data_IF_726690970532
#
_entry.id   IF_726690970532
#
_cell.length_a   1.000
_cell.length_b   1.000
_cell.length_c   1.000
_cell.angle_alpha   90.00
_cell.angle_beta   90.00
_cell.angle_gamma   90.00
#
_symmetry.space_group_name_H-M   'P 1'
#
loop_
_entity.id
_entity.type
_entity.pdbx_description
1 polymer ?
#
# COMPACT_ATOMS: atom_id res chain seq x y z
N UNK A 1 26.25 1.19 -1.56
CA UNK A 1 25.55 -0.33 -1.23
C UNK A 1 25.14 -0.97 -2.68
N UNK A 2 25.42 -2.06 -2.70
CA UNK A 2 25.04 -3.09 -4.05
C UNK A 2 23.56 -3.08 -4.42
N UNK A 3 23.38 -2.40 -5.46
CA UNK A 3 21.78 -2.17 -6.10
C UNK A 3 20.66 -3.13 -5.45
N UNK A 4 21.47 -4.55 -5.96
CA UNK A 4 20.38 -5.75 -5.55
C UNK A 4 20.26 -6.02 -3.95
N UNK A 5 21.09 -5.75 -3.01
CA UNK A 5 21.45 -5.93 -1.57
C UNK A 5 20.34 -4.49 -1.14
N UNK A 6 20.20 -3.24 -2.02
CA UNK A 6 19.48 -2.31 -1.34
C UNK A 6 18.32 -2.37 -2.12
N UNK A 7 17.60 -3.34 -2.75
CA UNK A 7 16.41 -3.47 -3.46
C UNK A 7 15.80 -4.39 -1.78
N UNK A 8 16.47 -5.28 -1.22
CA UNK A 8 16.37 -6.48 -0.57
C UNK A 8 16.06 -5.78 0.64
N UNK A 9 16.83 -4.69 1.21
CA UNK A 9 16.77 -3.82 2.43
C UNK A 9 15.92 -3.01 2.49
N UNK A 10 15.85 -2.47 1.43
CA UNK A 10 14.45 -1.52 0.68
C UNK A 10 13.11 -1.92 1.00
N UNK A 11 12.82 -3.16 0.06
CA UNK A 11 11.32 -3.28 0.16
C UNK A 11 10.99 -4.53 1.52
N UNK A 12 12.58 -4.94 1.90
CA UNK A 12 12.06 -6.00 3.47
C UNK A 12 11.74 -4.69 4.09
N UNK A 13 12.37 -3.41 4.35
CA UNK A 13 11.89 -2.78 5.38
C UNK A 13 10.25 -2.13 5.05
N UNK A 14 9.94 -1.99 3.62
CA UNK A 14 8.60 -1.87 3.31
C UNK A 14 7.70 -2.42 3.61
N UNK A 15 8.07 -3.84 3.65
CA UNK A 15 7.16 -5.39 3.76
C UNK A 15 7.06 -5.35 5.24
N UNK A 16 7.88 -5.44 6.28
CA UNK A 16 8.16 -5.85 7.91
C UNK A 16 6.96 -4.33 8.30
N UNK A 17 6.25 -3.35 7.16
CA UNK A 17 4.99 -2.26 8.30
C UNK A 17 3.68 -3.52 8.21
N UNK A 18 3.88 -4.83 7.59
CA UNK A 18 2.28 -5.09 8.08
C UNK A 18 2.40 -6.14 8.76
N UNK A 19 3.16 -7.09 9.44
CA UNK A 19 3.54 -7.42 10.63
C UNK A 19 3.69 -6.68 11.52
N UNK A 20 4.28 -5.40 11.41
CA UNK A 20 4.11 -4.07 12.94
C UNK A 20 3.31 -3.85 13.21
N UNK A 21 2.28 -3.58 11.65
CA UNK A 21 0.93 -3.16 12.62
C UNK A 21 0.12 -4.35 12.89
N UNK A 22 -0.27 -5.25 12.50
CA UNK A 22 -0.56 -6.35 12.98
C UNK A 22 -0.03 -6.74 14.36
N UNK A 23 1.14 -6.57 14.82
CA UNK A 23 1.46 -6.69 15.99
C UNK A 23 1.06 -5.75 16.81
N UNK A 24 1.26 -4.44 16.74
CA UNK A 24 0.61 -3.22 17.19
C UNK A 24 -0.60 -3.39 17.66
N UNK A 25 -1.62 -4.00 16.67
CA UNK A 25 -3.25 -4.33 16.73
C UNK A 25 -3.41 -5.64 17.67
N UNK A 26 -2.68 -6.63 17.86
CA UNK A 26 -2.15 -7.44 18.37
C UNK A 26 -1.86 -7.06 20.07
N UNK A 27 -1.29 -6.11 19.97
CA UNK A 27 -0.80 -5.55 21.88
C UNK A 27 -1.82 -4.26 22.28
N UNK A 28 -2.92 -3.46 21.55
CA UNK A 28 -3.38 -2.69 21.82
C UNK A 28 -4.60 -3.31 22.56
N UNK A 29 -5.20 -2.93 23.70
CA UNK A 29 -5.77 -3.50 24.65
C UNK A 29 -7.13 -2.42 24.90
N UNK A 30 -7.81 -1.56 23.83
CA UNK A 30 -8.52 -0.60 24.43
C UNK A 30 -9.88 -1.37 24.36
N UNK A 31 -10.16 -1.05 25.77
CA UNK A 31 -11.73 -1.72 26.01
C UNK A 31 -12.86 -0.82 25.56
N UNK A 32 -12.97 0.27 25.38
CA UNK A 32 -13.82 1.38 25.04
C UNK A 32 -14.39 1.07 23.70
N UNK A 33 -15.47 0.18 23.55
CA UNK A 33 -15.40 -0.21 21.90
C UNK A 33 -15.35 1.07 21.03
N UNK A 34 -16.36 2.69 21.85
CA UNK A 34 -16.40 3.43 20.88
C UNK A 34 -15.19 4.49 20.86
N UNK A 35 -14.10 4.26 21.59
CA UNK A 35 -12.72 4.79 21.54
C UNK A 35 -12.08 3.61 20.68
N UNK A 36 -11.81 2.72 20.63
CA UNK A 36 -11.31 1.57 19.72
C UNK A 36 -11.97 1.85 18.23
N UNK A 37 -13.41 2.15 17.87
CA UNK A 37 -13.96 2.34 16.54
C UNK A 37 -13.17 3.64 16.06
N UNK A 38 -12.51 4.42 16.65
CA UNK A 38 -12.39 5.92 16.55
C UNK A 38 -11.12 5.79 16.19
N UNK A 39 -10.02 5.14 17.12
CA UNK A 39 -8.54 4.56 16.66
C UNK A 39 -8.70 4.24 15.55
N UNK A 40 -9.30 3.08 15.35
CA UNK A 40 -9.52 2.12 13.82
C UNK A 40 -9.67 3.17 12.54
N UNK A 41 -9.87 3.92 12.79
CA UNK A 41 -11.01 4.58 11.43
C UNK A 41 -10.41 5.50 11.74
N UNK A 42 -9.72 6.73 12.39
CA UNK A 42 -8.15 7.17 12.41
C UNK A 42 -7.09 6.61 11.47
N UNK A 43 -6.65 5.24 12.22
CA UNK A 43 -5.41 4.51 11.62
C UNK A 43 -5.71 4.32 10.11
N UNK A 44 -6.82 3.86 9.79
CA UNK A 44 -7.12 3.75 8.22
C UNK A 44 -7.35 4.57 7.59
N UNK A 45 -7.69 5.92 8.38
CA UNK A 45 -7.92 7.30 7.22
C UNK A 45 -6.65 7.78 6.96
N UNK A 46 -5.52 7.20 7.81
CA UNK A 46 -3.90 7.95 8.27
C UNK A 46 -3.64 7.20 6.73
N UNK A 47 -3.59 5.95 6.93
CA UNK A 47 -2.83 4.89 6.11
C UNK A 47 -3.78 5.27 4.51
N UNK A 48 -4.52 5.56 4.59
CA UNK A 48 -5.19 6.05 2.83
C UNK A 48 -4.83 7.35 2.70
N UNK A 49 -4.58 7.89 3.80
CA UNK A 49 -3.99 9.58 3.10
C UNK A 49 -2.70 9.08 2.42
N UNK A 50 -1.79 8.51 3.33
CA UNK A 50 0.07 7.83 3.04
C UNK A 50 -0.51 7.38 1.41
N UNK A 51 -1.25 6.77 1.53
CA UNK A 51 -1.20 5.73 0.22
C UNK A 51 -1.59 6.55 -1.15
N UNK A 52 -2.82 7.56 -1.12
CA UNK A 52 -3.23 8.28 -1.65
C UNK A 52 -1.68 9.48 -1.93
N UNK A 53 -0.94 9.77 -1.32
CA UNK A 53 0.65 10.63 -1.22
C UNK A 53 1.42 9.65 -2.36
N UNK A 54 1.41 8.45 -1.89
CA UNK A 54 2.19 7.27 -2.80
C UNK A 54 2.04 7.71 -3.93
N UNK A 55 0.51 7.54 -4.57
CA UNK A 55 -0.28 7.67 -5.86
C UNK A 55 -0.01 9.06 -6.67
N UNK A 56 -0.46 9.79 -5.84
CA UNK A 56 -0.33 11.31 -6.52
C UNK A 56 1.36 11.65 -6.94
N UNK A 57 1.90 11.42 -5.73
CA UNK A 57 3.45 12.12 -5.89
C UNK A 57 4.97 11.14 -6.29
N UNK A 58 4.44 10.15 -6.43
CA UNK A 58 5.53 8.83 -6.39
C UNK A 58 4.89 8.34 -7.95
N UNK A 59 4.11 7.17 -7.86
CA UNK A 59 3.56 5.99 -8.95
C UNK A 59 2.77 7.18 -10.27
N UNK A 60 1.86 8.01 -10.44
CA UNK A 60 1.70 8.52 -11.45
C UNK A 60 2.61 9.78 -12.17
N UNK A 61 3.43 10.30 -11.37
CA UNK A 61 4.54 11.27 -11.85
C UNK A 61 5.55 10.22 -12.21
N UNK A 62 5.93 9.56 -11.87
CA UNK A 62 7.36 8.42 -12.48
C UNK A 62 6.35 7.53 -13.66
N UNK A 63 5.33 6.95 -13.33
CA UNK A 63 4.69 6.16 -14.43
C UNK A 63 4.29 6.51 -15.79
N UNK A 64 4.29 8.11 -15.48
CA UNK A 64 4.00 8.72 -16.85
C UNK A 64 4.81 9.47 -17.63
N UNK A 65 6.16 9.30 -17.28
CA UNK A 65 7.15 9.90 -17.83
C UNK A 65 7.79 9.37 -19.04
N UNK A 66 7.28 8.05 -19.65
CA UNK A 66 7.63 7.31 -21.08
C UNK A 66 6.42 7.13 -21.77
N UNK A 67 5.16 7.37 -21.06
CA UNK A 67 3.75 7.52 -21.66
C UNK A 67 3.24 8.70 -22.46
N UNK A 68 2.42 8.12 -23.71
CA UNK A 68 1.97 9.76 -23.72
C UNK A 68 0.60 9.87 -23.04
N UNK A 69 -0.38 11.05 -23.31
CA UNK A 69 -1.20 11.41 -22.36
C UNK A 69 -2.35 10.17 -22.73
N UNK A 70 -2.81 9.78 -23.98
CA UNK A 70 -3.79 8.67 -23.89
C UNK A 70 -3.31 7.93 -23.40
N UNK A 71 -2.27 7.00 -23.65
CA UNK A 71 -1.68 5.74 -22.95
C UNK A 71 -1.68 5.58 -21.35
N UNK A 72 -0.99 6.75 -20.86
CA UNK A 72 -1.47 6.93 -19.26
C UNK A 72 -3.17 7.02 -18.55
N UNK A 73 -3.70 7.74 -19.50
CA UNK A 73 -5.24 7.72 -19.32
C UNK A 73 -6.17 6.62 -19.12
N UNK A 74 -5.12 5.63 -20.64
CA UNK A 74 -5.86 4.39 -20.50
C UNK A 74 -5.48 3.26 -19.81
N UNK A 75 -4.14 3.16 -19.30
CA UNK A 75 -3.58 2.60 -18.18
C UNK A 75 -3.95 2.49 -16.65
N UNK A 76 -4.33 3.73 -16.70
CA UNK A 76 -4.97 4.60 -15.41
C UNK A 76 -6.73 4.00 -15.13
N UNK A 77 -7.19 4.01 -16.58
CA UNK A 77 -8.55 3.50 -16.08
C UNK A 77 -8.45 2.05 -16.51
N UNK A 78 -8.34 1.16 -17.42
CA UNK A 78 -7.63 -0.35 -17.35
C UNK A 78 -7.18 -1.11 -15.82
N UNK A 79 -6.71 0.00 -15.33
CA UNK A 79 -6.17 -0.44 -13.78
C UNK A 79 -7.65 -0.06 -12.97
N UNK A 80 -8.22 0.74 -12.85
CA UNK A 80 -9.67 1.03 -11.67
C UNK A 80 -10.45 0.18 -12.65
N UNK A 81 -10.48 -0.37 -13.54
CA UNK A 81 -11.76 -1.37 -14.23
C UNK A 81 -11.35 -3.14 -14.09
N UNK A 82 -9.97 -2.95 -14.10
CA UNK A 82 -9.45 -4.37 -13.29
C UNK A 82 -9.49 -4.49 -11.98
N UNK A 83 -9.44 -3.91 -10.90
CA UNK A 83 -9.63 -3.71 -9.70
C UNK A 83 -11.45 -3.58 -9.28
N UNK A 84 -12.17 -3.13 -10.22
CA UNK A 84 -13.54 -3.47 -10.00
C UNK A 84 -14.21 -4.36 -10.06
N UNK A 85 -13.31 -5.03 -11.28
CA UNK A 85 -14.06 -6.66 -11.77
C UNK A 85 -13.45 -7.72 -10.38
N UNK A 86 -12.14 -7.96 -10.10
CA UNK A 86 -11.65 -8.34 -9.64
C UNK A 86 -12.15 -8.27 -7.89
N UNK A 87 -12.63 -7.07 -7.01
CA UNK A 87 -13.15 -6.87 -6.19
C UNK A 87 -14.78 -7.71 -6.21
N UNK A 88 -15.54 -7.25 -7.09
CA UNK A 88 -16.85 -7.75 -7.78
C UNK A 88 -17.08 -9.36 -7.55
N UNK A 89 -15.61 -9.88 -8.08
CA UNK A 89 -15.55 -11.43 -8.16
C UNK A 89 -15.29 -11.84 -6.48
N UNK A 90 -14.73 -11.12 -5.86
CA UNK A 90 -14.31 -11.57 -4.47
C UNK A 90 -15.72 -10.94 -3.72
N UNK A 91 -15.88 -10.19 -3.63
CA UNK A 91 -17.13 -9.79 -3.11
C UNK A 91 -18.02 -10.97 -3.02
N UNK A 92 -18.39 -11.58 -3.74
CA UNK A 92 -18.97 -13.23 -3.41
C UNK A 92 -18.43 -14.18 -2.49
N UNK A 93 -17.20 -14.02 -2.30
CA UNK A 93 -16.41 -14.64 -0.87
C UNK A 93 -16.03 -14.52 -0.04
N UNK A 94 -17.33 -13.42 1.16
CA UNK A 94 -17.02 -12.90 2.05
C UNK A 94 -15.74 -13.65 3.07
N UNK A 95 -14.23 -13.30 3.25
CA UNK A 95 -13.61 -14.10 4.10
C UNK A 95 -12.30 -12.80 3.82
N UNK A 96 -10.90 -13.35 5.04
CA UNK A 96 -9.99 -13.37 5.40
C UNK A 96 -8.86 -13.29 4.19
N UNK A 97 -9.34 -14.27 3.44
CA UNK A 97 -8.79 -14.30 1.86
C UNK A 97 -8.82 -12.88 0.32
N UNK A 98 -10.26 -12.15 0.73
CA UNK A 98 -10.22 -11.46 -0.02
C UNK A 98 -9.26 -10.31 0.43
N UNK A 99 -9.35 -10.15 1.76
CA UNK A 99 -8.68 -9.27 2.47
C UNK A 99 -6.98 -9.22 1.90
N UNK A 100 -6.74 -10.18 2.24
CA UNK A 100 -5.32 -10.75 2.02
C UNK A 100 -4.56 -10.38 0.24
N UNK A 101 -5.64 -10.85 -0.83
CA UNK A 101 -5.22 -10.44 -1.83
C UNK A 101 -5.49 -9.11 -2.18
N UNK A 102 -6.37 -8.20 -1.18
CA UNK A 102 -6.70 -6.86 -1.87
C UNK A 102 -5.30 -5.91 -1.40
N UNK A 103 -4.36 -6.72 -0.68
CA UNK A 103 -3.23 -6.35 0.44
C UNK A 103 -2.23 -6.45 -0.69
N UNK A 104 -2.07 -7.89 -1.57
CA UNK A 104 -0.85 -8.00 -2.33
C UNK A 104 -0.94 -7.50 -3.38
N UNK A 105 -2.75 -6.97 -3.72
CA UNK A 105 -2.59 -6.00 -5.58
C UNK A 105 -2.07 -4.91 -5.43
N UNK A 106 -1.81 -4.31 -3.75
CA UNK A 106 -1.73 -3.09 -3.84
C UNK A 106 0.42 -2.85 -3.59
N UNK A 107 0.33 -4.16 -2.62
CA UNK A 107 1.82 -4.34 -2.17
C UNK A 107 2.92 -4.47 -3.51
N UNK A 108 2.43 -5.70 -4.02
CA UNK A 108 3.10 -6.30 -5.06
C UNK A 108 3.78 -5.28 -5.92
N UNK A 109 2.70 -4.62 -7.47
CA UNK A 109 3.30 -3.39 -7.89
C UNK A 109 4.06 -2.28 -7.49
N UNK A 110 3.91 -1.45 -6.43
CA UNK A 110 4.73 -0.74 -5.63
C UNK A 110 5.84 -1.36 -5.17
N UNK A 111 6.14 -2.75 -4.55
CA UNK A 111 7.25 -3.50 -4.70
C UNK A 111 8.33 -3.75 -5.88
N UNK A 112 7.42 -4.35 -6.88
CA UNK A 112 8.06 -4.06 -8.48
C UNK A 112 8.82 -2.89 -8.62
N UNK A 113 7.80 -1.55 -9.02
CA UNK A 113 8.52 0.05 -8.76
C UNK A 113 9.29 -0.14 -8.01
N UNK A 114 9.80 0.00 -6.84
CA UNK A 114 10.52 0.32 -6.00
C UNK A 114 12.11 -0.44 -6.35
N UNK A 115 12.07 -1.57 -6.90
CA UNK A 115 13.08 -2.84 -7.38
C UNK A 115 13.92 -2.15 -8.60
N UNK A 116 12.96 -1.22 -9.29
CA UNK A 116 12.89 -1.14 -10.81
C UNK A 116 13.71 0.58 -10.70
N UNK A 117 13.18 1.39 -9.69
CA UNK A 117 13.84 2.64 -9.44
C UNK A 117 15.09 2.79 -8.63
N UNK A 118 15.64 1.46 -8.11
CA UNK A 118 16.83 1.63 -7.41
C UNK A 118 17.91 2.16 -8.01
N UNK A 119 18.23 1.99 -9.64
CA UNK A 119 19.16 2.89 -10.75
C UNK A 119 19.45 4.05 -10.43
N UNK A 120 18.12 4.50 -10.25
CA UNK A 120 17.92 6.57 -10.11
C UNK A 120 18.24 6.69 -9.21
N UNK A 121 19.91 7.94 -9.46
CA UNK A 121 20.13 8.14 -8.12
C UNK A 121 19.23 8.98 -7.37
N UNK A 122 18.34 9.50 -7.49
CA UNK A 122 17.61 10.85 -6.98
C UNK A 122 16.62 10.42 -5.71
N UNK A 123 16.77 9.63 -5.26
CA UNK A 123 16.27 8.96 -3.80
C UNK A 123 15.19 8.63 -4.00
N UNK A 124 14.55 9.01 -5.00
CA UNK A 124 13.04 8.45 -5.08
C UNK A 124 12.37 6.80 -4.63
N UNK A 125 13.36 5.24 -4.93
CA UNK A 125 13.17 4.85 -4.52
C UNK A 125 13.25 4.31 -2.57
N UNK A 126 14.08 5.54 -1.89
CA UNK A 126 13.97 5.43 -0.71
C UNK A 126 12.65 6.18 -0.15
N UNK A 127 12.13 6.86 -1.03
CA UNK A 127 11.09 7.75 -0.89
C UNK A 127 9.84 6.81 -0.93
N UNK A 128 9.81 5.97 -2.08
CA UNK A 128 8.40 5.06 -1.81
C UNK A 128 8.56 3.95 -0.59
N UNK A 129 9.98 3.08 -0.91
CA UNK A 129 10.07 2.38 0.36
C UNK A 129 8.92 2.78 1.82
N UNK A 130 9.59 4.17 2.24
CA UNK A 130 9.12 4.69 3.21
C UNK A 130 7.64 5.16 3.27
N UNK A 131 7.31 5.27 1.94
CA UNK A 131 6.08 5.39 1.50
C UNK A 131 5.05 4.29 1.68
N UNK A 132 5.79 3.23 1.31
CA UNK A 132 4.88 1.75 1.32
C UNK A 132 4.92 1.22 3.29
N UNK A 133 6.03 1.78 3.72
CA UNK A 133 6.06 1.17 5.15
C UNK A 133 5.14 2.47 5.87
N UNK A 134 4.79 3.84 5.39
CA UNK A 134 4.05 4.86 6.01
C UNK A 134 2.37 3.90 5.94
N UNK A 135 2.19 3.44 4.72
CA UNK A 135 0.69 3.19 4.40
C UNK A 135 0.63 1.76 5.03
N UNK A 136 1.64 0.62 5.01
CA UNK A 136 1.58 -0.71 5.14
C UNK A 136 1.28 -0.92 7.03
N UNK A 137 1.62 -0.05 7.57
CA UNK A 137 1.43 0.07 9.38
C UNK A 137 -0.08 0.28 9.66
N UNK A 138 -0.69 1.04 9.48
CA UNK A 138 -2.09 0.96 9.16
C UNK A 138 -3.40 0.23 8.56
N UNK A 139 -2.93 -0.07 7.34
CA UNK A 139 -3.35 -1.43 6.62
C UNK A 139 -3.05 -2.68 7.31
N UNK A 140 -1.55 -3.19 8.09
CA UNK A 140 -1.58 -4.46 8.81
C UNK A 140 -2.14 -4.46 10.02
N UNK A 141 -2.38 -3.15 10.65
CA UNK A 141 -3.09 -2.93 12.08
C UNK A 141 -4.90 -3.26 11.64
N UNK A 142 -5.47 -2.67 10.39
CA UNK A 142 -6.90 -2.90 10.30
C UNK A 142 -6.86 -4.57 9.63
N UNK A 143 -6.06 -4.85 8.68
CA UNK A 143 -6.24 -6.27 8.28
C UNK A 143 -5.97 -7.56 9.32
N UNK A 144 -5.26 -6.97 10.62
CA UNK A 144 -5.02 -8.01 11.59
C UNK A 144 -6.27 -8.08 12.25
N UNK A 145 -7.24 -7.18 12.69
CA UNK A 145 -8.39 -6.54 13.46
C UNK A 145 -9.59 -7.86 12.54
N UNK A 146 -9.61 -7.35 11.62
CA UNK A 146 -10.45 -8.39 10.44
C UNK A 146 -10.28 -9.78 9.98
N UNK A 147 -9.03 -9.84 10.45
CA UNK A 147 -8.55 -11.78 9.65
C UNK A 147 -8.78 -11.93 10.99
N UNK A 148 -8.05 -11.87 12.42
CA UNK A 148 -8.15 -12.22 13.72
C UNK A 148 -9.26 -12.09 14.64
N UNK A 149 -9.84 -13.81 14.63
CA UNK A 149 -10.69 -13.72 15.18
C UNK A 149 -10.51 -14.58 16.68
N UNK A 150 -11.02 -14.58 17.46
CA UNK A 150 -10.32 -14.80 18.93
C UNK A 150 -10.57 -16.90 19.18
N UNK A 151 -10.74 -17.38 17.99
CA UNK A 151 -10.52 -18.40 17.93
C UNK A 151 -9.52 -19.05 17.69
N UNK A 152 -8.35 -18.44 16.99
CA UNK A 152 -7.17 -19.10 16.27
C UNK A 152 -6.39 -18.14 17.67
N UNK A 153 -5.20 -18.20 17.11
CA UNK A 153 -3.38 -17.88 17.97
C UNK A 153 -3.38 -16.79 16.86
N UNK A 154 -3.72 -15.45 17.48
CA UNK A 154 -2.85 -14.79 16.97
C UNK A 154 -1.47 -14.38 15.85
N UNK A 155 -0.46 -15.10 16.27
CA UNK A 155 0.57 -15.54 15.93
C UNK A 155 0.74 -16.20 14.51
N UNK A 156 -0.18 -16.75 14.10
CA UNK A 156 -0.76 -17.55 12.73
C UNK A 156 -1.04 -15.94 11.72
N UNK A 157 -2.03 -15.45 12.17
CA UNK A 157 -1.66 -14.20 11.44
C UNK A 157 -0.92 -13.43 11.09
N UNK A 158 0.24 -13.45 12.20
CA UNK A 158 1.59 -12.33 12.19
C UNK A 158 2.55 -13.58 10.98
N UNK A 159 2.13 -14.39 11.49
CA UNK A 159 3.19 -15.49 10.39
C UNK A 159 2.51 -15.50 8.65
N UNK A 160 1.65 -15.09 8.63
CA UNK A 160 0.85 -14.70 7.40
C UNK A 160 2.02 -13.72 6.78
N UNK A 161 1.30 -12.25 7.69
CA UNK A 161 2.15 -11.21 7.23
C UNK A 161 3.29 -11.03 6.80
N UNK A 162 4.21 -11.48 7.78
CA UNK A 162 5.78 -12.07 7.84
C UNK A 162 6.06 -12.71 6.64
N UNK A 163 4.92 -13.62 6.28
CA UNK A 163 4.98 -14.30 4.80
C UNK A 163 4.83 -13.51 3.56
N UNK A 164 3.80 -12.42 3.43
CA UNK A 164 3.58 -11.58 2.68
C UNK A 164 4.37 -10.67 2.53
N UNK A 165 5.08 -10.01 3.85
CA UNK A 165 6.32 -9.14 3.87
C UNK A 165 7.50 -9.86 3.17
N UNK A 166 7.94 -11.23 2.76
CA UNK A 166 8.55 -11.39 2.45
C UNK A 166 8.12 -11.82 1.08
N UNK A 167 7.41 -11.40 0.11
CA UNK A 167 6.47 -11.34 -1.33
C UNK A 167 7.86 -9.93 -1.96
N UNK A 168 7.84 -9.01 -0.84
CA UNK A 168 8.68 -7.52 -1.32
C UNK A 168 9.66 -7.45 -1.93
N UNK A 169 10.75 -8.14 -0.86
CA UNK A 169 11.81 -8.77 -1.73
C UNK A 169 12.06 -9.32 -2.82
N UNK A 170 11.50 -10.24 -3.22
CA UNK A 170 11.39 -11.08 -4.67
C UNK A 170 10.93 -10.42 -5.47
N UNK A 171 9.78 -9.33 -5.23
CA UNK A 171 8.91 -8.30 -6.49
C UNK A 171 10.32 -6.80 -7.05
N UNK A 172 10.91 -6.94 -5.90
CA UNK A 172 11.58 -5.88 -5.82
C UNK A 172 12.90 -6.33 -6.56
N UNK A 173 13.58 -7.95 -6.13
CA UNK A 173 14.46 -8.34 -6.97
C UNK A 173 14.30 -8.47 -8.54
N UNK A 174 12.89 -8.94 -8.73
CA UNK A 174 12.55 -9.15 -10.36
C UNK A 174 12.10 -7.38 -10.85
N UNK A 175 11.82 -6.49 -9.93
CA UNK A 175 11.52 -5.06 -10.75
C UNK A 175 13.09 -4.98 -10.91
N UNK A 176 13.73 -5.01 -10.18
CA UNK A 176 15.88 -4.37 -10.62
C UNK A 176 16.58 -5.68 -11.56
N UNK A 177 15.88 -6.59 -11.85
CA UNK A 177 16.34 -7.09 -12.79
C UNK A 177 16.09 -7.26 -14.05
N UNK A 178 14.30 -7.04 -14.06
CA UNK A 178 13.84 -7.31 -15.37
C UNK A 178 13.19 -5.75 -15.61
N UNK A 179 12.61 -4.87 -15.05
CA UNK A 179 12.16 -3.41 -15.31
C UNK A 179 13.01 -2.57 -15.51
N UNK A 180 13.91 -2.70 -14.83
CA UNK A 180 14.64 -1.49 -15.43
C UNK A 180 15.13 -1.17 -16.20
N UNK A 181 15.59 -2.17 -16.95
CA UNK A 181 15.62 -1.64 -18.56
C UNK A 181 14.57 -1.73 -20.03
N UNK A 182 13.10 -2.24 -18.70
CA UNK A 182 11.93 -1.72 -19.79
C UNK A 182 11.24 -0.71 -19.24
N UNK A 183 11.54 0.77 -19.35
CA UNK A 183 10.89 1.90 -18.27
C UNK A 183 9.66 1.83 -19.18
N UNK A 184 8.95 1.59 -20.15
CA UNK A 184 7.78 1.59 -20.65
C UNK A 184 7.14 0.78 -19.75
N UNK A 185 7.39 -0.51 -19.76
CA UNK A 185 6.64 -1.63 -19.02
C UNK A 185 6.15 -0.93 -17.75
N UNK A 186 7.74 -0.66 -17.19
CA UNK A 186 7.68 -0.05 -15.66
C UNK A 186 6.71 1.12 -15.34
N UNK A 187 6.27 1.83 -16.11
CA UNK A 187 5.43 3.11 -16.03
C UNK A 187 4.06 2.58 -16.58
N UNK A 188 3.98 1.45 -17.49
CA UNK A 188 2.54 1.03 -17.70
C UNK A 188 2.20 0.15 -16.16
N UNK A 189 3.27 -0.27 -15.45
CA UNK A 189 2.79 -1.07 -14.41
C UNK A 189 2.40 0.33 -13.25
N UNK A 190 3.00 0.77 -12.90
CA UNK A 190 2.79 1.93 -11.98
C UNK A 190 1.39 2.78 -12.37
N UNK A 191 1.47 3.13 -14.25
CA UNK A 191 -0.16 4.02 -13.85
C UNK A 191 -1.29 2.99 -13.58
N UNK A 192 -1.01 2.08 -14.28
CA UNK A 192 -2.27 0.82 -14.18
C UNK A 192 -2.50 0.61 -12.80
N UNK A 193 -1.25 0.17 -11.82
CA UNK A 193 -1.37 0.04 -10.27
C UNK A 193 -1.80 1.35 -9.65
N UNK A 194 -1.56 2.51 -9.86
CA UNK A 194 -2.47 3.66 -9.17
C UNK A 194 -3.67 3.79 -9.59
N UNK A 195 -4.23 3.53 -10.78
CA UNK A 195 -5.64 3.29 -11.25
C UNK A 195 -6.23 1.98 -10.39
N UNK A 196 -5.79 0.89 -10.20
CA UNK A 196 -6.47 -0.03 -8.98
C UNK A 196 -6.47 0.34 -7.52
N UNK A 197 -5.16 0.93 -7.00
CA UNK A 197 -5.16 1.51 -5.71
C UNK A 197 -6.19 2.47 -5.73
N UNK A 198 -6.26 3.96 -6.62
CA UNK A 198 -7.76 5.09 -6.44
C UNK A 198 -8.93 4.03 -6.27
N UNK A 199 -9.31 3.24 -7.16
CA UNK A 199 -10.57 2.17 -6.97
C UNK A 199 -10.57 1.84 -5.36
N UNK A 200 -9.41 1.07 -4.96
CA UNK A 200 -9.39 0.37 -3.58
C UNK A 200 -9.81 1.38 -2.70
N UNK A 201 -9.16 2.46 -2.68
CA UNK A 201 -9.34 3.95 -1.58
C UNK A 201 -10.65 4.50 -1.79
N UNK A 202 -11.38 4.29 -2.65
CA UNK A 202 -12.65 4.80 -2.44
C UNK A 202 -13.95 4.00 -2.04
N UNK A 203 -13.41 2.44 -2.43
CA UNK A 203 -14.03 1.18 -2.28
C UNK A 203 -14.18 0.86 -0.66
N UNK A 204 -12.76 0.72 -0.17
CA UNK A 204 -12.62 0.11 0.86
C UNK A 204 -12.02 0.99 2.28
N UNK A 205 -11.47 2.39 1.93
CA UNK A 205 -10.95 3.40 2.75
C UNK A 205 -12.24 4.14 3.62
N UNK A 206 -12.47 4.61 2.13
CA UNK A 206 -13.71 6.07 2.07
C UNK A 206 -14.87 5.95 3.06
N UNK A 207 -15.64 4.71 2.91
CA UNK A 207 -16.74 4.09 3.39
C UNK A 207 -16.42 4.02 5.40
N UNK A 208 -15.14 3.80 5.20
CA UNK A 208 -14.48 3.46 6.69
C UNK A 208 -14.68 4.96 7.35
N UNK A 209 -14.31 6.04 6.76
CA UNK A 209 -13.77 7.36 6.93
C UNK A 209 -15.57 8.03 7.80
N UNK A 210 -16.65 7.68 6.79
CA UNK A 210 -17.42 8.61 7.27
C UNK A 210 -18.14 7.27 7.76
N UNK A 211 -18.28 6.19 8.08
CA UNK A 211 -18.67 5.20 9.24
C UNK A 211 -19.02 5.46 10.80
N UNK A 212 -17.74 6.39 10.97
CA UNK A 212 -17.26 6.69 12.30
C UNK A 212 -18.15 7.79 12.88
N UNK A 213 -19.10 8.39 12.24
CA UNK A 213 -20.22 9.25 12.70
C UNK A 213 -19.61 10.92 13.48
N UNK A 214 -17.77 11.13 12.60
CA UNK A 214 -16.92 12.34 13.55
C UNK A 214 -16.14 12.42 12.04
N UNK A 215 -16.34 13.74 12.12
CA UNK A 215 -15.19 13.93 10.93
C UNK A 215 -13.43 14.38 11.08
N UNK A 216 -13.62 14.13 12.73
CA UNK A 216 -12.01 13.74 13.10
C UNK A 216 -11.14 12.65 11.77
N UNK A 217 -11.67 11.79 11.48
CA UNK A 217 -11.28 10.64 10.53
C UNK A 217 -10.21 11.21 9.21
N UNK A 218 -11.37 12.44 9.10
CA UNK A 218 -10.95 12.96 7.73
C UNK A 218 -10.11 13.64 7.67
N UNK A 219 -9.77 14.17 9.07
CA UNK A 219 -7.66 15.03 9.31
C UNK A 219 -7.08 13.92 9.19
N UNK A 220 -7.11 12.66 9.50
CA UNK A 220 -6.23 11.19 9.57
C UNK A 220 -5.55 11.59 8.01
N UNK A 221 -6.81 11.64 6.83
CA UNK A 221 -6.22 11.74 5.60
C UNK A 221 -5.06 12.77 5.41
N UNK A 222 -5.81 14.00 5.51
CA UNK A 222 -5.21 15.42 5.47
C UNK A 222 -3.47 14.46 6.37
N UNK A 223 -3.83 14.45 7.35
CA UNK A 223 -2.17 14.01 8.08
C UNK A 223 -1.43 13.01 7.09
N UNK A 224 -2.12 11.70 6.77
CA UNK A 224 -1.43 10.83 6.17
C UNK A 224 -0.56 11.57 4.44
N UNK A 225 -1.30 12.16 4.15
CA UNK A 225 -1.37 12.75 2.66
C UNK A 225 -0.06 13.45 2.91
N UNK A 226 0.12 14.76 4.21
CA UNK A 226 1.20 15.82 4.45
C UNK A 226 2.14 14.93 4.90
N UNK A 227 2.16 13.31 5.38
CA UNK A 227 3.30 12.88 5.91
C UNK A 227 4.29 12.57 4.49
N UNK A 228 3.25 12.18 3.39
CA UNK A 228 3.89 11.86 2.26
C UNK A 228 4.16 12.62 1.62
N UNK A 229 3.55 13.91 1.64
CA UNK A 229 4.02 14.91 1.21
C UNK A 229 5.40 15.84 1.50
N UNK A 230 5.52 15.84 2.99
CA UNK A 230 6.77 16.24 3.72
C UNK A 230 7.94 15.33 3.28
N UNK A 231 7.76 13.80 2.83
CA UNK A 231 8.89 12.91 2.41
C UNK A 231 8.81 13.38 0.94
N UNK A 232 8.60 13.47 0.31
CA UNK A 232 8.41 14.05 -0.97
C UNK A 232 9.25 15.52 -1.12
N UNK A 233 9.00 16.18 -0.12
CA UNK A 233 9.73 17.62 -0.59
C UNK A 233 11.13 17.51 0.55
N UNK A 234 11.58 16.55 1.26
CA UNK A 234 12.86 16.44 1.48
C UNK A 234 13.68 15.26 1.00
N UNK A 235 13.02 14.69 0.36
CA UNK A 235 14.10 13.50 -0.48
C UNK A 235 13.97 13.53 -1.87
N UNK A 236 12.76 14.13 -2.22
CA UNK A 236 12.41 14.13 -3.69
C UNK A 236 12.68 15.40 -4.71
#
# INVERSE_FOLDING_TARGET
>A
MDPFISALVLAGFAGLALPIGGALAWIENIRDAELHKAVLSWVTSFGGGALLSAVALVLIPEGTRMLTPMEALFWLGAGGLAFYWIDKGMSRGQGSLALLFAMLLDFLPEALALGAMLSAEDGTALLLALMIFLQNVPEGFAAFRDIWRCDSPAWHVLLLFVGLAALGPLCAAVGLIWLEQQSHILDVIMVFASGGILYLLLQDIAPKVHEAGSTAPSLGVVAGFALGLAGHLLIG
#
